data_IF_617990753266
#
_entry.id   IF_617990753266
#
_cell.length_a   1.000
_cell.length_b   1.000
_cell.length_c   1.000
_cell.angle_alpha   90.00
_cell.angle_beta   90.00
_cell.angle_gamma   90.00
#
_symmetry.space_group_name_H-M   'P 1'
#
loop_
_entity.id
_entity.type
_entity.pdbx_description
1 polymer ?
#
# COMPACT_ATOMS: atom_id res chain seq x y z
N UNK A 1 8.08 5.14 16.90
CA UNK A 1 7.34 4.10 17.81
C UNK A 1 7.59 2.65 17.09
N UNK A 2 8.57 2.35 17.33
CA UNK A 2 8.95 0.81 16.51
C UNK A 2 7.78 -0.30 17.54
N UNK A 3 6.83 -0.51 16.40
CA UNK A 3 5.94 -1.63 16.72
C UNK A 3 6.46 -3.05 17.06
N UNK A 4 6.19 -3.25 18.14
CA UNK A 4 6.57 -4.25 18.45
C UNK A 4 6.02 -5.84 17.76
N UNK A 5 6.96 -6.70 17.60
CA UNK A 5 6.36 -7.77 16.52
C UNK A 5 5.11 -8.53 17.62
N UNK A 6 4.86 -8.50 18.55
CA UNK A 6 3.56 -9.10 19.13
C UNK A 6 2.82 -8.22 18.89
N UNK A 7 2.85 -6.73 18.54
CA UNK A 7 1.61 -6.37 18.06
C UNK A 7 0.80 -6.73 16.65
N UNK A 8 1.91 -6.90 15.62
CA UNK A 8 1.71 -7.68 14.81
C UNK A 8 1.05 -9.27 14.41
N UNK A 9 1.44 -9.98 15.35
CA UNK A 9 0.52 -10.98 15.14
C UNK A 9 -0.90 -10.61 16.17
N UNK A 10 -0.82 -10.17 17.14
CA UNK A 10 -2.31 -9.90 17.76
C UNK A 10 -2.76 -9.64 16.45
N UNK A 11 -2.62 -8.36 15.69
CA UNK A 11 -3.27 -7.96 14.30
C UNK A 11 -3.58 -9.03 13.57
N UNK A 12 -2.19 -9.64 12.93
CA UNK A 12 -2.67 -10.77 12.23
C UNK A 12 -3.78 -12.11 12.55
N UNK A 13 -3.66 -12.04 13.94
CA UNK A 13 -4.76 -13.03 14.57
C UNK A 13 -6.71 -12.48 14.30
N UNK A 14 -6.26 -11.19 14.84
CA UNK A 14 -7.41 -10.31 14.96
C UNK A 14 -8.18 -10.12 13.38
N UNK A 15 -7.60 -9.86 12.77
CA UNK A 15 -7.63 -9.47 11.28
C UNK A 15 -8.04 -10.47 9.96
N UNK A 16 -7.57 -11.57 10.74
CA UNK A 16 -7.35 -13.00 10.38
C UNK A 16 -6.50 -12.86 9.05
N UNK A 17 -5.45 -12.36 9.07
CA UNK A 17 -4.54 -11.87 7.41
C UNK A 17 -3.48 -13.07 7.51
N UNK A 18 -2.88 -13.58 6.45
CA UNK A 18 -1.96 -14.26 6.04
C UNK A 18 -0.37 -13.10 6.10
N UNK A 19 0.67 -14.27 6.40
CA UNK A 19 1.80 -13.84 6.03
C UNK A 19 2.32 -12.59 5.44
N UNK A 20 1.55 -12.69 4.01
CA UNK A 20 1.82 -12.03 3.12
C UNK A 20 1.18 -10.93 2.95
N UNK A 21 -0.06 -10.62 3.69
CA UNK A 21 -0.62 -9.40 4.08
C UNK A 21 0.13 -8.27 4.78
N UNK A 22 0.42 -8.90 6.08
CA UNK A 22 1.46 -8.46 6.75
C UNK A 22 2.84 -8.23 7.01
N UNK A 23 3.31 -8.53 5.66
CA UNK A 23 4.68 -8.17 5.24
C UNK A 23 3.99 -6.93 3.55
N UNK A 24 3.12 -7.28 3.01
CA UNK A 24 2.53 -6.22 2.25
C UNK A 24 2.45 -4.62 2.96
N UNK A 25 1.70 -4.70 4.01
CA UNK A 25 1.31 -4.21 5.17
C UNK A 25 2.56 -3.36 5.43
N UNK A 26 3.57 -4.02 6.07
CA UNK A 26 4.72 -3.41 6.24
C UNK A 26 5.47 -2.52 5.32
N UNK A 27 5.44 -3.24 3.99
CA UNK A 27 6.32 -2.61 3.03
C UNK A 27 5.22 -1.02 2.77
N UNK A 28 3.99 -1.48 2.60
CA UNK A 28 3.11 -0.03 2.43
C UNK A 28 3.57 0.77 3.26
N UNK A 29 4.23 0.70 4.59
CA UNK A 29 4.41 1.55 5.59
C UNK A 29 3.28 1.67 7.06
N UNK A 30 2.49 0.86 6.44
CA UNK A 30 0.95 0.71 7.38
C UNK A 30 1.03 0.11 9.14
N UNK A 31 0.78 0.42 9.79
CA UNK A 31 0.87 0.29 11.44
C UNK A 31 -0.26 -1.02 11.53
N UNK A 32 0.23 -1.76 12.72
CA UNK A 32 -0.45 -3.01 13.32
C UNK A 32 -1.95 -2.02 13.97
N UNK A 33 -1.95 -0.75 14.24
CA UNK A 33 -3.05 -0.01 14.76
C UNK A 33 -3.55 0.37 14.06
N UNK A 34 -3.35 0.73 12.84
CA UNK A 34 -4.25 0.90 11.38
C UNK A 34 -5.21 0.03 10.85
N UNK A 35 -4.07 -1.17 11.16
CA UNK A 35 -5.51 -2.37 10.49
C UNK A 35 -6.09 -3.15 11.72
N UNK A 36 -5.97 -2.98 13.06
CA UNK A 36 -7.32 -3.60 13.53
C UNK A 36 -8.16 -2.40 13.72
N UNK A 37 -7.74 -0.84 13.35
CA UNK A 37 -8.50 0.08 13.27
C UNK A 37 -10.10 -0.08 11.73
N UNK A 38 -9.49 -0.64 11.19
CA UNK A 38 -10.02 -0.87 9.52
C UNK A 38 -10.40 -2.00 10.00
N UNK A 39 -10.61 -2.93 11.21
CA UNK A 39 -11.50 -4.26 10.81
C UNK A 39 -12.89 -3.60 10.75
N UNK A 40 -13.76 -4.51 9.89
CA UNK A 40 -15.34 -4.08 9.97
C UNK A 40 -15.96 -4.70 11.40
N UNK A 41 -16.60 -3.82 11.59
CA UNK A 41 -17.91 -4.08 13.06
C UNK A 41 -19.33 -4.85 12.00
N UNK A 42 -19.85 -5.26 12.98
CA UNK A 42 -20.80 -6.04 12.85
C UNK A 42 -21.74 -4.82 12.26
N UNK A 43 -21.65 -3.26 12.25
CA UNK A 43 -22.37 -2.84 12.26
C UNK A 43 -22.38 -1.74 11.11
N UNK A 44 -21.19 -2.00 10.36
CA UNK A 44 -20.77 -1.42 9.08
C UNK A 44 -20.35 -2.98 8.40
N UNK A 45 -21.49 -3.09 7.55
CA UNK A 45 -21.42 -3.98 6.28
C UNK A 45 -20.68 -3.54 5.02
N UNK A 46 -20.54 -2.28 5.19
CA UNK A 46 -20.01 -1.08 3.94
C UNK A 46 -18.53 -1.38 3.97
N UNK A 47 -17.77 -1.83 4.98
CA UNK A 47 -16.53 -2.09 4.92
C UNK A 47 -15.75 -3.24 4.40
N UNK A 48 -15.09 -2.97 3.47
CA UNK A 48 -14.22 -4.12 3.23
C UNK A 48 -13.36 -5.24 4.27
N UNK A 49 -12.83 -6.19 4.06
CA UNK A 49 -12.40 -7.05 4.79
C UNK A 49 -10.74 -6.13 4.79
N UNK A 50 -9.76 -6.20 5.78
CA UNK A 50 -8.75 -5.55 6.00
C UNK A 50 -8.06 -6.29 4.78
N UNK A 51 -8.19 -7.96 4.23
CA UNK A 51 -7.04 -7.92 3.14
C UNK A 51 -7.67 -7.45 1.78
N UNK A 52 -8.49 -7.88 1.85
CA UNK A 52 -9.48 -6.65 0.40
C UNK A 52 -8.55 -5.19 0.26
N UNK A 53 -8.73 -4.53 1.30
CA UNK A 53 -8.59 -3.39 1.37
C UNK A 53 -6.96 -3.23 1.19
N UNK A 54 -6.02 -4.12 2.11
CA UNK A 54 -4.73 -4.29 1.76
C UNK A 54 -3.74 -4.14 0.25
N UNK A 55 -5.10 -4.87 -0.78
CA UNK A 55 -4.54 -5.28 -1.74
C UNK A 55 -4.77 -3.94 -2.78
N UNK A 56 -6.02 -3.15 -2.49
CA UNK A 56 -6.37 -2.02 -3.08
C UNK A 56 -5.51 -0.64 -2.68
N UNK A 57 -4.96 -0.89 -1.41
CA UNK A 57 -4.01 0.11 -1.48
C UNK A 57 -2.28 -0.20 -2.16
N UNK A 58 -2.26 -1.66 -2.10
CA UNK A 58 -1.11 -1.57 -3.28
C UNK A 58 -1.26 -1.55 -4.27
N UNK A 59 -2.51 -1.82 -4.98
CA UNK A 59 -2.68 -1.93 -6.16
C UNK A 59 -2.43 -0.06 -6.45
N UNK A 60 -3.42 0.64 -6.06
CA UNK A 60 -3.43 2.05 -5.96
C UNK A 60 -1.61 2.78 -5.84
N UNK A 61 -1.11 2.14 -4.97
CA UNK A 61 0.41 2.92 -5.24
C UNK A 61 1.27 2.20 -6.22
N UNK A 62 1.28 0.78 -6.72
CA UNK A 62 1.86 0.34 -7.67
C UNK A 62 1.38 1.52 -8.81
N UNK A 63 -0.44 1.70 -9.21
CA UNK A 63 -0.63 2.56 -10.50
C UNK A 63 -0.33 3.70 -10.32
N UNK A 64 0.01 4.85 -8.99
CA UNK A 64 0.21 6.04 -9.23
C UNK A 64 2.02 5.85 -9.26
N UNK A 65 3.21 4.65 -8.74
CA UNK A 65 4.67 4.72 -9.22
C UNK A 65 4.30 4.95 -10.61
N UNK A 66 3.73 4.00 -11.08
CA UNK A 66 3.75 3.66 -12.90
C UNK A 66 3.19 5.14 -13.36
N UNK A 67 2.27 5.72 -12.93
CA UNK A 67 2.00 7.03 -14.04
C UNK A 67 3.28 8.05 -13.73
N UNK A 68 4.39 7.89 -12.05
CA UNK A 68 5.05 8.79 -11.88
C UNK A 68 6.54 8.39 -12.98
N UNK A 69 6.30 7.33 -13.17
CA UNK A 69 7.42 6.85 -13.90
C UNK A 69 7.47 7.17 -16.08
N UNK A 70 6.02 6.92 -16.25
CA UNK A 70 5.95 7.06 -17.73
C UNK A 70 5.95 8.90 -17.53
N UNK A 71 5.68 9.43 -16.65
CA UNK A 71 5.65 10.85 -16.65
C UNK A 71 7.50 11.43 -16.70
N UNK A 72 7.98 11.17 -16.07
CA UNK A 72 9.58 10.51 -15.86
C UNK A 72 10.00 10.74 -17.56
N UNK A 73 9.89 9.20 -17.60
CA UNK A 73 10.43 8.87 -18.89
C UNK A 73 10.07 9.73 -20.08
N UNK A 74 8.72 10.43 -20.29
CA UNK A 74 7.97 11.66 -21.45
C UNK A 74 8.81 12.69 -20.84
N UNK A 75 9.51 13.08 -19.73
CA UNK A 75 9.77 14.26 -19.56
C UNK A 75 11.39 14.21 -19.84
N UNK A 76 11.55 13.44 -19.95
CA UNK A 76 13.51 12.63 -20.03
C UNK A 76 13.55 12.42 -21.66
N UNK A 77 12.64 12.09 -22.49
CA UNK A 77 12.65 12.21 -23.88
C UNK A 77 12.19 13.61 -24.82
N UNK A 78 11.69 14.43 -23.97
CA UNK A 78 11.54 15.82 -24.42
C UNK A 78 12.91 16.83 -24.23
N UNK A 79 13.81 16.26 -23.22
CA UNK A 79 14.86 17.05 -23.24
C UNK A 79 16.01 16.69 -23.59
N UNK A 80 15.87 15.30 -24.01
CA UNK A 80 16.62 14.96 -25.38
C UNK A 80 16.57 15.49 -26.61
N UNK A 81 15.43 15.44 -26.77
CA UNK A 81 14.68 15.98 -28.37
C UNK A 81 15.55 17.43 -28.26
N UNK A 82 15.35 18.13 -27.17
CA UNK A 82 15.98 19.57 -27.55
C UNK A 82 17.38 19.46 -27.53
N UNK A 83 18.31 18.90 -27.28
CA UNK A 83 19.50 19.07 -27.15
C UNK A 83 20.29 18.45 -28.56
N UNK A 84 20.01 18.00 -29.53
CA UNK A 84 20.38 17.92 -31.28
C UNK A 84 19.87 18.83 -31.84
N UNK A 85 20.17 20.13 -31.89
CA UNK A 85 19.94 21.19 -32.92
C UNK A 85 21.43 22.04 -32.53
N UNK A 86 22.41 21.97 -32.75
CA UNK A 86 23.62 23.36 -32.44
C UNK A 86 24.76 22.42 -32.96
#
# INVERSE_FOLDING_TARGET
MAYSEQMWQDTKKKCRLNSENIELAKHLGLNPSSLVKNIPNKSEPWKAPVSVWLHEIDEKRRKKTEQKQKRRAKAVAAQNDGSDTK
#
